data_IF_590833614512
#
_entry.id   IF_590833614512
#
_cell.length_a   1.000
_cell.length_b   1.000
_cell.length_c   1.000
_cell.angle_alpha   90.00
_cell.angle_beta   90.00
_cell.angle_gamma   90.00
#
_symmetry.space_group_name_H-M   'P 1'
#
loop_
_entity.id
_entity.type
_entity.pdbx_description
1 polymer ?
#
# COMPACT_ATOMS: atom_id res chain seq x y z
N UNK A 1 -8.11 -33.66 15.97
CA UNK A 1 -7.21 -32.53 15.96
C UNK A 1 -7.45 -31.69 14.65
N UNK A 2 -8.29 -30.63 14.75
CA UNK A 2 -8.75 -29.53 14.24
C UNK A 2 -8.40 -27.66 15.12
N UNK A 3 -7.29 -27.66 15.26
CA UNK A 3 -6.76 -26.18 15.22
C UNK A 3 -5.93 -25.73 14.61
N UNK A 4 -5.23 -26.50 13.68
CA UNK A 4 -4.40 -25.98 12.78
C UNK A 4 -4.51 -24.65 11.53
N UNK A 5 -5.76 -24.96 10.99
CA UNK A 5 -5.74 -24.47 9.84
C UNK A 5 -6.25 -23.12 9.85
N UNK A 6 -6.16 -22.86 11.18
CA UNK A 6 -6.53 -21.24 11.30
C UNK A 6 -5.59 -20.13 11.15
N UNK A 7 -4.31 -20.76 11.76
CA UNK A 7 -3.05 -19.94 11.85
C UNK A 7 -2.22 -19.56 10.74
N UNK A 8 -2.42 -20.88 9.47
CA UNK A 8 -1.65 -20.95 8.19
C UNK A 8 -2.28 -19.43 7.37
N UNK A 9 -4.12 -19.58 7.13
CA UNK A 9 -4.79 -18.74 6.80
C UNK A 9 -4.11 -17.52 6.63
N UNK A 10 -4.45 -16.82 8.22
CA UNK A 10 -4.30 -15.42 8.53
C UNK A 10 -2.58 -15.08 8.14
N UNK A 11 -1.48 -15.65 8.29
CA UNK A 11 -0.03 -15.76 7.72
C UNK A 11 -0.34 -15.61 6.13
N UNK A 12 -0.92 -15.79 5.19
CA UNK A 12 -0.80 -15.79 3.80
C UNK A 12 -1.30 -14.96 3.69
N UNK A 13 -3.07 -14.08 4.66
CA UNK A 13 -3.55 -12.87 4.38
C UNK A 13 -2.89 -11.87 4.75
N UNK A 14 -2.15 -11.34 5.79
CA UNK A 14 -1.28 -10.28 5.94
C UNK A 14 -0.12 -10.55 4.97
N UNK A 15 1.02 -11.33 4.92
CA UNK A 15 1.74 -11.50 3.36
C UNK A 15 0.77 -10.90 1.79
N UNK A 16 -0.29 -11.38 1.35
CA UNK A 16 -1.36 -10.84 0.58
C UNK A 16 -1.47 -9.26 0.76
N UNK A 17 -2.03 -8.93 1.78
CA UNK A 17 -2.36 -7.90 1.92
C UNK A 17 -0.88 -6.74 1.92
N UNK A 18 0.10 -6.85 2.31
CA UNK A 18 1.45 -6.23 2.48
C UNK A 18 1.70 -5.84 1.11
N UNK A 19 1.71 -7.29 0.37
CA UNK A 19 2.30 -7.64 -1.16
C UNK A 19 1.44 -6.54 -2.21
N UNK A 20 -0.11 -6.65 -1.62
CA UNK A 20 -0.44 -5.53 -2.85
C UNK A 20 -0.68 -4.05 -2.42
N UNK A 21 -0.71 -4.04 -0.89
CA UNK A 21 -0.32 -2.67 -0.35
C UNK A 21 0.40 -2.04 -1.18
N UNK A 22 1.77 -2.75 -0.52
CA UNK A 22 3.14 -2.41 -1.10
C UNK A 22 2.95 -2.11 -2.52
N UNK A 23 2.89 -2.82 -3.53
CA UNK A 23 2.77 -2.76 -5.23
C UNK A 23 2.42 -1.43 -5.54
N UNK A 24 0.73 -1.08 -4.81
CA UNK A 24 0.56 -0.32 -4.86
C UNK A 24 1.02 1.32 -4.82
N UNK A 25 1.59 1.30 -3.70
CA UNK A 25 2.39 2.37 -2.89
C UNK A 25 3.54 2.74 -3.27
N UNK A 26 4.45 1.87 -4.22
CA UNK A 26 5.13 1.34 -4.72
C UNK A 26 4.93 2.29 -6.61
N UNK A 27 3.88 1.80 -7.33
CA UNK A 27 3.62 2.80 -7.99
C UNK A 27 3.20 4.04 -8.18
N UNK A 28 2.41 4.07 -6.81
CA UNK A 28 2.32 5.75 -6.13
C UNK A 28 3.48 6.36 -6.39
N UNK A 29 4.48 6.01 -5.41
CA UNK A 29 6.17 6.69 -5.51
C UNK A 29 6.23 6.83 -6.63
N UNK A 30 6.28 5.47 -7.18
CA UNK A 30 7.12 5.99 -9.09
C UNK A 30 6.68 7.36 -9.82
N UNK A 31 4.89 7.00 -9.69
CA UNK A 31 4.32 8.10 -10.51
C UNK A 31 4.40 9.62 -9.71
N UNK A 32 4.29 9.52 -8.42
CA UNK A 32 4.84 10.90 -7.64
C UNK A 32 6.07 11.52 -7.97
N UNK A 33 7.44 10.63 -7.72
CA UNK A 33 8.55 11.08 -8.12
C UNK A 33 9.28 11.60 -9.58
N UNK A 34 8.65 10.61 -10.60
CA UNK A 34 8.66 10.70 -12.00
C UNK A 34 7.88 12.55 -12.32
N UNK A 35 6.62 12.85 -11.74
CA UNK A 35 5.94 13.91 -11.33
C UNK A 35 6.87 15.19 -11.22
N UNK A 36 7.40 15.08 -9.90
CA UNK A 36 8.74 16.00 -8.92
C UNK A 36 9.53 16.30 -10.10
N UNK A 37 10.06 15.09 -10.89
CA UNK A 37 11.47 15.36 -11.26
C UNK A 37 10.74 16.23 -12.74
N UNK A 38 10.00 15.74 -13.25
CA UNK A 38 9.61 16.55 -14.66
C UNK A 38 9.07 18.09 -14.34
N UNK A 39 8.55 18.00 -13.24
CA UNK A 39 7.98 19.66 -12.61
C UNK A 39 9.40 20.29 -12.57
N UNK A 40 10.13 20.00 -11.60
CA UNK A 40 11.35 20.57 -11.27
C UNK A 40 12.06 20.81 -12.82
N UNK A 41 12.05 20.00 -13.65
CA UNK A 41 13.35 20.04 -15.16
C UNK A 41 12.41 21.03 -15.83
N UNK A 42 11.04 21.16 -15.85
CA UNK A 42 10.49 22.66 -16.64
C UNK A 42 10.37 23.77 -15.67
N UNK A 43 10.99 23.80 -14.14
CA UNK A 43 11.18 24.70 -13.94
C UNK A 43 12.72 25.47 -13.70
N UNK A 44 13.60 24.28 -14.28
CA UNK A 44 15.02 24.81 -13.95
C UNK A 44 15.44 25.00 -12.38
N UNK A 45 14.64 24.26 -11.65
CA UNK A 45 14.93 24.88 -10.05
C UNK A 45 14.14 23.85 -9.08
N UNK A 46 14.41 23.46 -7.98
CA UNK A 46 13.49 22.49 -7.45
C UNK A 46 12.96 23.17 -6.44
N UNK A 47 11.20 22.79 -7.58
CA UNK A 47 10.07 23.03 -6.63
C UNK A 47 9.50 22.05 -5.31
N UNK A 48 9.38 21.09 -6.47
CA UNK A 48 8.62 19.79 -5.20
C UNK A 48 10.10 19.01 -4.97
N UNK A 49 9.73 18.62 -3.68
CA UNK A 49 10.63 17.56 -3.05
C UNK A 49 10.37 16.31 -3.87
N UNK A 50 11.63 15.58 -4.30
CA UNK A 50 10.92 14.59 -5.64
C UNK A 50 11.41 13.48 -4.37
N UNK A 51 11.28 13.15 -3.31
CA UNK A 51 11.31 12.25 -2.09
C UNK A 51 11.03 12.60 -1.11
N UNK A 52 10.10 13.63 -0.76
CA UNK A 52 9.22 13.93 0.80
C UNK A 52 7.88 13.80 -0.11
N UNK A 53 7.66 14.40 -1.52
CA UNK A 53 5.95 13.97 -1.47
C UNK A 53 5.89 12.47 -2.27
N UNK A 54 6.31 11.85 -3.03
CA UNK A 54 6.05 10.84 -3.02
C UNK A 54 6.40 9.72 -2.07
N UNK A 55 7.05 9.82 -0.90
CA UNK A 55 6.95 8.92 -0.02
C UNK A 55 5.62 9.22 1.44
N UNK A 56 4.88 10.31 0.96
CA UNK A 56 4.15 10.80 1.88
C UNK A 56 3.10 10.19 1.37
N UNK A 57 2.76 10.16 -0.22
CA UNK A 57 1.87 9.67 -0.64
C UNK A 57 1.58 8.33 -0.49
N UNK A 58 2.35 7.46 -1.16
CA UNK A 58 3.10 6.50 -1.27
C UNK A 58 2.86 5.73 0.03
N UNK A 59 2.97 6.29 1.44
CA UNK A 59 2.80 5.65 3.10
C UNK A 59 1.46 5.94 3.23
N UNK A 60 1.10 6.75 2.83
CA UNK A 60 -1.24 7.36 2.56
C UNK A 60 -1.83 6.11 1.93
N UNK A 61 -1.15 6.10 0.61
CA UNK A 61 -1.98 4.86 0.37
C UNK A 61 -1.81 3.56 0.53
N UNK A 62 -0.34 3.59 0.95
CA UNK A 62 -0.20 1.76 1.74
C UNK A 62 -0.69 1.51 3.07
N UNK A 63 -1.27 2.44 3.88
CA UNK A 63 -2.16 2.66 4.94
C UNK A 63 -3.42 2.27 4.32
N UNK A 64 -3.79 3.29 3.40
CA UNK A 64 -5.12 3.06 3.50
C UNK A 64 -5.56 1.52 2.01
N UNK A 65 -4.99 1.18 1.79
CA UNK A 65 -4.85 -0.03 1.18
C UNK A 65 -4.60 -1.19 2.12
N UNK A 66 -3.87 -1.56 3.13
CA UNK A 66 -4.08 -2.25 4.62
C UNK A 66 -5.55 -2.48 5.19
N UNK A 67 -5.74 -0.98 5.41
CA UNK A 67 -7.20 -0.67 6.21
C UNK A 67 -8.53 -1.52 5.02
N UNK A 68 -7.93 -1.17 3.87
CA UNK A 68 -9.62 -1.91 2.93
C UNK A 68 -9.56 -3.24 2.79
N UNK A 69 -7.67 -4.20 2.67
CA UNK A 69 -8.15 -5.26 2.26
C UNK A 69 -8.21 -5.86 3.88
N UNK A 70 -8.16 -5.64 5.07
CA UNK A 70 -8.07 -5.98 6.53
C UNK A 70 -9.85 -5.63 7.16
N UNK A 71 -10.60 -5.03 6.11
CA UNK A 71 -12.21 -4.90 6.30
C UNK A 71 -12.55 -5.40 5.39
N UNK A 72 -12.24 -6.23 4.36
CA UNK A 72 -12.34 -7.21 3.63
C UNK A 72 -12.50 -8.64 4.17
N UNK A 73 -11.66 -8.51 4.42
CA UNK A 73 -11.05 -9.84 5.72
C UNK A 73 -12.19 -10.23 7.06
N UNK A 74 -12.31 -9.05 7.39
CA UNK A 74 -13.44 -8.88 8.76
C UNK A 74 -14.48 -9.38 8.62
N UNK A 75 -15.35 -8.63 7.26
CA UNK A 75 -16.27 -9.45 6.25
C UNK A 75 -16.85 -10.86 6.24
N UNK A 76 -15.96 -11.06 5.63
CA UNK A 76 -15.41 -12.62 4.78
C UNK A 76 -15.51 -13.71 6.30
N UNK A 77 -14.99 -13.51 7.32
CA UNK A 77 -15.18 -14.10 8.37
C UNK A 77 -16.85 -13.88 9.21
N UNK A 78 -17.04 -13.28 9.07
CA UNK A 78 -18.61 -13.00 9.63
C UNK A 78 -19.46 -13.41 8.73
N UNK A 79 -19.34 -13.96 7.49
CA UNK A 79 -20.19 -14.65 6.41
C UNK A 79 -19.65 -16.00 7.14
N UNK A 80 -18.90 -16.91 7.33
CA UNK A 80 -18.48 -18.06 7.37
C UNK A 80 -19.02 -18.66 9.66
N UNK A 81 -19.67 -17.62 9.86
CA UNK A 81 -20.52 -18.14 11.15
C UNK A 81 -21.71 -18.09 10.54
#
# INVERSE_FOLDING_TARGET
>A
MKKSMGKVRLGHRIVRTLFVSGAVALLVFLGFHVGCVAVNTIAGTTVLDPVGIPLLASTAVGFAGFGIEWSKDIEEQEKEK
#
